data_IF_958358379782
#
_entry.id   IF_958358379782
#
_cell.length_a   1.000
_cell.length_b   1.000
_cell.length_c   1.000
_cell.angle_alpha   90.00
_cell.angle_beta   90.00
_cell.angle_gamma   90.00
#
_symmetry.space_group_name_H-M   'P 1'
#
loop_
_entity.id
_entity.type
_entity.pdbx_description
1 polymer ?
#
# COMPACT_ATOMS: atom_id res chain seq x y z
N UNK A 1 28.03 -30.73 11.55
CA UNK A 1 29.28 -29.55 11.98
C UNK A 1 28.86 -28.60 11.04
N UNK A 2 27.76 -27.28 11.41
CA UNK A 2 27.37 -26.15 11.08
C UNK A 2 28.44 -25.23 11.89
N UNK A 3 29.31 -24.68 10.41
CA UNK A 3 29.70 -23.41 10.39
C UNK A 3 29.46 -22.41 10.81
N UNK A 4 29.85 -21.95 12.01
CA UNK A 4 29.10 -20.76 12.30
C UNK A 4 30.07 -19.39 12.56
N UNK A 5 30.35 -18.88 10.45
CA UNK A 5 31.29 -18.29 10.54
C UNK A 5 30.87 -16.73 11.51
N UNK A 6 31.97 -16.10 11.78
CA UNK A 6 31.33 -15.14 13.21
C UNK A 6 30.63 -14.03 12.55
N UNK A 7 29.73 -13.36 12.63
CA UNK A 7 29.07 -12.34 12.55
C UNK A 7 30.06 -11.28 12.67
N UNK A 8 30.22 -10.51 11.77
CA UNK A 8 31.15 -9.06 11.48
C UNK A 8 29.71 -8.56 12.31
N UNK A 9 29.78 -7.35 12.82
CA UNK A 9 29.26 -6.37 13.34
C UNK A 9 29.17 -4.93 12.33
N UNK A 10 28.57 -4.46 11.71
CA UNK A 10 27.92 -3.40 10.78
C UNK A 10 29.54 -2.51 11.41
N UNK A 11 29.49 -1.85 12.53
CA UNK A 11 30.81 -0.81 12.77
C UNK A 11 32.47 -1.63 12.08
N UNK A 12 32.53 -2.94 12.38
CA UNK A 12 33.09 -3.52 11.57
C UNK A 12 34.04 -3.17 9.95
N UNK A 13 32.94 -2.64 9.37
CA UNK A 13 32.91 -2.38 7.77
C UNK A 13 33.41 -0.98 7.79
N UNK A 14 34.10 -0.43 6.86
CA UNK A 14 34.76 0.69 6.61
C UNK A 14 33.56 1.57 5.94
N UNK A 15 33.70 2.74 6.96
CA UNK A 15 32.94 3.60 6.72
C UNK A 15 32.86 3.93 5.19
N UNK A 16 31.28 4.29 4.52
CA UNK A 16 30.86 4.55 2.85
C UNK A 16 29.82 3.65 2.73
N UNK A 17 30.01 3.15 1.95
CA UNK A 17 29.28 1.99 1.10
C UNK A 17 29.17 0.55 1.45
N UNK A 18 30.40 0.18 1.69
CA UNK A 18 30.74 -0.83 2.68
C UNK A 18 29.66 -1.10 3.90
N UNK A 19 29.64 -0.11 4.89
CA UNK A 19 29.03 0.06 6.47
C UNK A 19 27.96 0.28 5.86
N UNK A 20 27.28 0.97 4.66
CA UNK A 20 25.73 0.99 4.48
C UNK A 20 25.52 0.06 4.17
N UNK A 21 25.55 -0.40 3.05
CA UNK A 21 25.44 -1.82 3.02
C UNK A 21 25.34 -3.14 3.78
N UNK A 22 26.07 -2.76 4.60
CA UNK A 22 25.88 -3.77 5.54
C UNK A 22 24.87 -3.47 6.16
N UNK A 23 24.02 -2.08 6.69
CA UNK A 23 23.06 -1.58 7.26
C UNK A 23 22.18 -2.29 6.48
N UNK A 24 22.03 -2.42 5.75
CA UNK A 24 20.62 -2.13 4.48
C UNK A 24 20.79 -4.29 4.59
N UNK A 25 21.86 -4.52 4.61
CA UNK A 25 22.01 -6.22 4.82
C UNK A 25 21.04 -6.72 5.79
N UNK A 26 20.97 -6.01 6.99
CA UNK A 26 20.32 -6.44 8.14
C UNK A 26 18.94 -6.77 8.54
N UNK A 27 18.17 -6.09 7.61
CA UNK A 27 16.97 -6.26 7.82
C UNK A 27 16.35 -6.39 5.90
N UNK A 28 15.78 -7.00 5.50
CA UNK A 28 14.77 -6.88 4.07
C UNK A 28 14.21 -5.68 3.93
N UNK A 29 13.37 -5.14 5.22
CA UNK A 29 13.07 -3.41 5.17
C UNK A 29 13.46 -2.18 4.97
N UNK A 30 14.76 -2.52 5.04
CA UNK A 30 15.77 -1.59 4.65
C UNK A 30 16.26 -1.55 2.97
N UNK A 31 15.98 -2.56 2.89
CA UNK A 31 15.93 -2.48 1.18
C UNK A 31 14.78 -1.64 0.51
N UNK A 32 14.94 -0.44 0.73
CA UNK A 32 14.28 0.83 0.06
C UNK A 32 15.07 1.72 -1.19
N UNK A 33 14.12 1.40 -2.12
CA UNK A 33 14.50 2.53 -3.19
C UNK A 33 13.49 2.96 -4.01
N UNK A 34 13.91 4.02 -4.69
CA UNK A 34 12.40 4.84 -5.29
C UNK A 34 12.43 4.54 -6.73
N UNK A 35 10.63 4.46 -6.94
CA UNK A 35 10.07 4.31 -7.99
C UNK A 35 9.95 5.16 -9.26
N UNK A 36 10.38 6.74 -9.29
CA UNK A 36 10.93 6.98 -10.07
C UNK A 36 9.25 7.50 -11.16
N UNK A 37 8.06 7.64 -10.46
CA UNK A 37 6.98 7.83 -11.58
C UNK A 37 6.61 8.43 -12.51
N UNK A 38 7.26 9.80 -12.39
CA UNK A 38 7.36 10.72 -13.54
C UNK A 38 8.29 10.46 -14.67
N UNK A 39 9.35 9.72 -14.26
CA UNK A 39 10.47 9.50 -14.83
C UNK A 39 9.73 8.16 -15.80
N UNK A 40 8.88 7.44 -15.52
CA UNK A 40 8.87 5.88 -15.84
C UNK A 40 7.44 6.66 -17.24
N UNK A 41 6.92 7.55 -16.85
CA UNK A 41 5.39 8.25 -17.46
C UNK A 41 6.28 8.67 -18.44
N UNK A 42 7.27 9.96 -18.35
CA UNK A 42 7.26 10.16 -19.68
C UNK A 42 8.56 9.43 -20.71
N UNK A 43 8.91 8.26 -20.10
CA UNK A 43 9.49 6.82 -20.80
C UNK A 43 8.44 6.08 -22.13
N UNK A 44 7.15 5.86 -21.23
CA UNK A 44 5.83 5.60 -21.97
C UNK A 44 5.43 6.08 -22.69
N UNK A 45 4.90 7.73 -22.22
CA UNK A 45 4.57 8.49 -23.68
C UNK A 45 5.53 8.72 -24.58
N UNK A 46 6.87 8.59 -24.24
CA UNK A 46 7.81 8.51 -25.68
C UNK A 46 7.59 7.42 -26.18
N UNK A 47 7.60 6.26 -25.67
CA UNK A 47 7.74 5.05 -26.33
C UNK A 47 6.02 4.60 -26.78
N UNK A 48 4.92 5.04 -26.91
CA UNK A 48 3.87 5.19 -27.30
C UNK A 48 3.73 6.09 -28.52
N UNK A 49 4.31 7.22 -28.02
CA UNK A 49 4.02 8.40 -29.52
C UNK A 49 5.30 7.56 -30.78
N UNK A 50 6.10 7.26 -30.00
CA UNK A 50 7.38 6.08 -30.97
C UNK A 50 6.31 5.19 -31.84
N UNK A 51 5.79 4.39 -31.28
CA UNK A 51 4.56 3.16 -32.00
C UNK A 51 3.19 3.93 -32.68
N UNK A 52 2.92 5.32 -32.35
CA UNK A 52 2.35 5.83 -33.43
C UNK A 52 2.33 6.19 -34.35
N UNK A 53 4.03 6.81 -34.62
CA UNK A 53 4.23 7.52 -35.82
C UNK A 53 4.57 6.38 -36.38
N UNK A 54 5.19 5.04 -35.96
CA UNK A 54 5.61 3.73 -37.02
C UNK A 54 4.07 3.14 -37.17
N UNK A 55 2.93 3.15 -37.01
CA UNK A 55 1.66 2.83 -36.72
C UNK A 55 1.16 3.63 -38.28
N UNK A 56 1.46 4.88 -37.87
CA UNK A 56 1.25 5.87 -39.65
C UNK A 56 1.90 5.87 -40.29
N UNK A 57 3.26 5.57 -40.32
CA UNK A 57 3.72 5.10 -41.45
C UNK A 57 3.41 3.55 -42.36
N UNK A 58 3.17 2.56 -41.60
CA UNK A 58 2.84 1.87 -41.74
C UNK A 58 1.49 1.66 -42.46
N UNK A 59 0.31 2.28 -41.97
CA UNK A 59 -1.01 2.82 -42.99
C UNK A 59 -0.40 3.16 -44.32
N UNK A 60 0.82 4.59 -44.24
CA UNK A 60 0.96 5.35 -45.30
C UNK A 60 1.78 4.40 -46.45
N UNK A 61 2.22 3.23 -45.77
CA UNK A 61 2.22 2.03 -46.91
C UNK A 61 1.46 1.35 -48.02
N UNK A 62 1.05 0.88 -46.81
CA UNK A 62 -0.28 -0.11 -47.50
C UNK A 62 -1.40 0.94 -47.95
N UNK A 63 -1.72 2.05 -47.61
CA UNK A 63 -2.27 2.71 -48.47
C UNK A 63 -2.14 3.40 -50.15
N UNK A 64 -0.21 3.28 -50.32
CA UNK A 64 0.47 3.98 -51.01
C UNK A 64 0.58 2.29 -52.31
N UNK A 65 0.10 1.02 -52.00
CA UNK A 65 0.52 -0.32 -52.29
C UNK A 65 -0.14 -0.26 -53.76
N UNK A 66 0.62 -0.47 -54.34
CA UNK A 66 0.33 -0.47 -56.00
C UNK A 66 0.07 -2.20 -56.09
N UNK A 67 0.34 -2.92 -55.49
CA UNK A 67 0.00 -4.54 -55.63
C UNK A 67 -1.02 -4.63 -54.95
N UNK A 68 -2.39 -4.89 -54.85
CA UNK A 68 -3.31 -5.42 -53.89
C UNK A 68 -2.99 -6.80 -53.61
N UNK A 69 -2.60 -7.95 -54.32
CA UNK A 69 -1.77 -9.05 -53.98
C UNK A 69 -0.85 -8.79 -52.86
N UNK A 70 -0.32 -8.21 -52.41
CA UNK A 70 1.16 -7.80 -51.58
C UNK A 70 0.22 -7.91 -50.33
N UNK A 71 -1.07 -7.03 -50.24
CA UNK A 71 -2.07 -6.68 -49.05
C UNK A 71 -2.67 -8.02 -48.43
N UNK A 72 -2.84 -9.03 -49.59
CA UNK A 72 -3.81 -9.95 -49.26
C UNK A 72 -2.98 -11.42 -49.06
N UNK A 73 -2.23 -11.30 -49.26
CA UNK A 73 -0.78 -12.92 -49.20
C UNK A 73 0.43 -11.98 -48.85
N UNK A 74 0.67 -12.17 -47.59
CA UNK A 74 1.85 -11.80 -47.23
C UNK A 74 2.91 -13.03 -47.71
N UNK A 75 3.04 -14.14 -47.95
CA UNK A 75 3.69 -14.95 -48.62
C UNK A 75 3.86 -14.20 -50.23
N UNK A 76 3.57 -13.37 -50.87
CA UNK A 76 4.08 -12.92 -51.42
C UNK A 76 4.02 -11.72 -52.10
N UNK A 77 4.25 -11.14 -50.89
CA UNK A 77 4.44 -9.65 -50.30
C UNK A 77 6.08 -9.35 -50.99
N UNK A 78 6.63 -8.26 -51.54
CA UNK A 78 7.58 -7.94 -51.76
C UNK A 78 7.57 -6.46 -51.08
N UNK A 79 7.25 -6.30 -50.44
CA UNK A 79 7.36 -4.25 -50.18
C UNK A 79 8.19 -4.62 -49.30
N UNK A 80 9.88 -4.05 -49.56
CA UNK A 80 10.91 -4.29 -48.63
C UNK A 80 10.81 -3.21 -47.64
N UNK A 81 9.93 -1.94 -47.64
CA UNK A 81 9.66 -1.06 -46.86
C UNK A 81 8.39 -1.49 -45.83
N UNK A 82 8.00 -2.22 -46.18
CA UNK A 82 6.39 -2.54 -44.79
C UNK A 82 7.35 -3.99 -44.64
N UNK A 83 7.80 -4.28 -45.06
CA UNK A 83 8.62 -5.84 -43.97
C UNK A 83 9.57 -4.85 -43.54
N UNK A 84 10.69 -4.35 -44.01
CA UNK A 84 11.24 -3.56 -42.64
C UNK A 84 10.57 -2.72 -41.49
N UNK A 85 9.62 -2.15 -41.63
CA UNK A 85 9.31 -1.55 -40.87
C UNK A 85 8.33 -2.05 -39.67
N UNK A 86 8.00 -3.01 -40.63
CA UNK A 86 7.15 -4.37 -39.49
C UNK A 86 8.02 -5.11 -38.45
N UNK A 87 9.30 -5.09 -39.08
CA UNK A 87 10.55 -5.45 -37.72
C UNK A 87 11.05 -4.49 -37.23
N UNK A 88 10.43 -3.42 -37.62
CA UNK A 88 10.61 -2.53 -36.54
C UNK A 88 9.95 -2.01 -35.25
N UNK A 89 8.91 -2.08 -36.07
CA UNK A 89 7.26 -2.22 -35.11
C UNK A 89 7.46 -3.45 -34.14
N UNK A 90 8.08 -4.74 -34.26
CA UNK A 90 8.08 -5.64 -33.46
C UNK A 90 9.19 -5.60 -32.61
N UNK A 91 10.43 -4.87 -32.59
CA UNK A 91 11.10 -4.75 -31.80
C UNK A 91 11.01 -3.68 -30.93
N UNK A 92 10.06 -2.33 -31.18
CA UNK A 92 9.67 -1.25 -30.67
C UNK A 92 8.27 -1.27 -29.70
N UNK A 93 7.89 -2.44 -29.90
CA UNK A 93 6.29 -3.06 -29.40
C UNK A 93 6.78 -3.97 -28.23
N UNK A 94 8.01 -4.62 -28.48
CA UNK A 94 8.23 -6.01 -27.20
C UNK A 94 8.43 -4.70 -26.51
N UNK A 95 9.84 -3.84 -26.85
CA UNK A 95 10.35 -2.98 -25.84
C UNK A 95 9.22 -2.20 -24.79
N UNK A 96 8.31 -1.70 -25.82
CA UNK A 96 7.44 -1.36 -24.95
C UNK A 96 6.26 -2.10 -24.23
N UNK A 97 6.19 -3.10 -24.30
CA UNK A 97 5.51 -4.27 -23.24
C UNK A 97 6.33 -4.28 -22.60
N UNK A 98 7.45 -4.91 -22.18
CA UNK A 98 8.51 -5.39 -21.12
C UNK A 98 8.69 -4.08 -20.30
N UNK A 99 8.51 -2.72 -21.24
CA UNK A 99 8.66 -1.37 -19.84
C UNK A 99 6.97 -1.23 -19.22
N UNK A 100 5.84 -1.74 -19.97
CA UNK A 100 4.47 -1.42 -19.10
C UNK A 100 4.31 -2.62 -17.81
N UNK A 101 5.17 -4.08 -18.54
CA UNK A 101 5.04 -4.77 -17.47
C UNK A 101 5.86 -4.03 -16.26
N UNK A 102 6.82 -3.99 -16.75
CA UNK A 102 8.38 -3.58 -15.23
C UNK A 102 7.34 -2.70 -14.78
N UNK A 103 6.95 -1.23 -15.47
CA UNK A 103 5.77 -0.35 -14.86
C UNK A 103 5.09 -0.54 -13.73
N UNK A 104 4.13 -1.61 -14.38
CA UNK A 104 2.81 -1.79 -13.29
C UNK A 104 3.54 -2.63 -12.50
N UNK A 105 4.77 -3.24 -11.99
CA UNK A 105 5.01 -4.66 -11.22
C UNK A 105 5.56 -3.19 -10.06
N UNK A 106 6.33 -2.47 -10.65
CA UNK A 106 6.83 -1.15 -9.89
C UNK A 106 5.91 0.02 -8.91
N UNK A 107 4.72 -0.16 -9.75
CA UNK A 107 3.63 0.87 -9.60
C UNK A 107 2.66 -0.19 -8.19
N UNK A 108 2.77 -1.40 -8.25
CA UNK A 108 2.17 -2.30 -7.42
C UNK A 108 3.19 -2.75 -6.08
N UNK A 109 4.01 -2.29 -6.20
CA UNK A 109 5.49 -3.07 -4.84
C UNK A 109 4.49 -1.62 -3.66
N UNK A 110 4.66 -3.02 -2.77
CA UNK A 110 4.43 -1.47 -1.58
C UNK A 110 5.31 -0.25 -0.96
N UNK A 111 4.41 0.80 -0.64
CA UNK A 111 5.25 2.06 -0.32
C UNK A 111 6.21 1.70 1.14
N UNK A 112 7.19 2.51 0.98
CA UNK A 112 8.01 2.31 2.29
C UNK A 112 7.55 2.30 3.37
N UNK A 113 7.63 1.85 4.67
CA UNK A 113 7.04 2.36 5.87
C UNK A 113 7.91 3.56 5.85
N UNK A 114 6.85 4.46 6.94
CA UNK A 114 7.98 6.04 7.73
C UNK A 114 8.85 5.50 8.27
N UNK A 115 8.52 4.63 9.38
CA UNK A 115 9.54 4.48 10.29
C UNK A 115 11.25 3.93 9.90
N UNK A 116 10.61 2.96 8.68
CA UNK A 116 12.24 2.47 8.37
C UNK A 116 13.05 3.67 7.35
N UNK A 117 12.13 4.44 6.44
CA UNK A 117 12.97 5.28 5.73
C UNK A 117 13.21 6.54 6.79
N UNK A 118 12.53 6.85 8.04
CA UNK A 118 13.43 7.76 8.92
C UNK A 118 14.63 7.03 10.06
N UNK A 119 14.65 5.70 10.16
CA UNK A 119 15.83 5.21 10.58
C UNK A 119 16.96 4.94 10.09
N UNK A 120 16.67 5.39 8.42
CA UNK A 120 17.98 5.23 7.47
C UNK A 120 18.54 6.51 7.25
N UNK A 121 17.12 7.40 7.53
CA UNK A 121 17.92 9.30 7.25
C UNK A 121 18.51 9.38 8.29
N UNK A 122 18.46 8.32 9.79
CA UNK A 122 19.04 8.77 10.87
C UNK A 122 19.92 8.71 11.05
N UNK A 123 20.45 7.18 10.70
CA UNK A 123 21.73 7.03 10.49
C UNK A 123 22.62 7.17 9.49
N UNK A 124 22.42 7.98 8.08
CA UNK A 124 22.41 8.66 7.38
C UNK A 124 23.20 10.05 7.84
N UNK A 125 22.44 10.57 8.84
CA UNK A 125 22.96 11.69 9.36
C UNK A 125 23.57 12.19 10.17
N UNK A 126 23.42 10.54 11.31
CA UNK A 126 24.67 10.73 12.23
C UNK A 126 25.68 10.43 12.01
N UNK A 127 26.04 9.24 11.34
CA UNK A 127 27.12 8.71 10.46
C UNK A 127 27.97 9.14 9.63
N UNK A 128 27.41 10.15 8.55
CA UNK A 128 28.05 10.87 6.91
C UNK A 128 28.78 10.44 6.48
N UNK A 129 29.09 9.00 6.39
CA UNK A 129 29.92 8.16 5.25
C UNK A 129 29.42 8.22 4.25
N UNK A 130 28.05 8.83 3.77
CA UNK A 130 27.97 8.83 2.39
C UNK A 130 27.61 10.16 2.22
N UNK A 131 27.74 10.45 0.53
CA UNK A 131 27.24 11.85 0.29
C UNK A 131 25.84 12.42 0.56
N UNK A 132 25.63 13.51 0.54
CA UNK A 132 24.22 13.83 0.88
C UNK A 132 23.40 13.93 -1.03
N UNK A 133 24.00 14.08 -2.04
CA UNK A 133 23.58 13.67 -2.94
C UNK A 133 23.22 12.39 -3.31
N UNK A 134 24.09 11.48 -2.87
CA UNK A 134 23.64 9.87 -3.03
C UNK A 134 22.04 9.43 -2.50
N UNK A 135 22.23 10.07 -0.80
CA UNK A 135 21.25 9.89 0.17
C UNK A 135 20.14 10.59 0.15
N UNK A 136 20.06 11.91 -1.28
CA UNK A 136 18.15 12.54 -1.57
C UNK A 136 17.78 12.04 -1.39
N UNK A 137 17.84 10.62 -2.41
CA UNK A 137 16.92 10.17 -2.73
C UNK A 137 15.74 9.21 -1.67
N UNK A 138 16.54 9.21 -0.34
CA UNK A 138 15.63 9.10 0.88
C UNK A 138 14.32 10.22 1.27
N UNK A 139 14.98 11.63 0.38
CA UNK A 139 13.44 12.50 1.05
C UNK A 139 12.35 12.59 0.29
N UNK A 140 12.45 11.39 -0.77
CA UNK A 140 11.31 11.04 -1.77
C UNK A 140 9.78 10.55 -0.99
N UNK A 141 9.72 10.66 -0.22
CA UNK A 141 8.49 9.49 0.93
C UNK A 141 7.80 8.90 0.42
N UNK A 142 6.98 9.49 -0.70
CA UNK A 142 5.68 9.44 -1.51
C UNK A 142 6.14 8.59 -3.02
N UNK A 143 7.69 8.64 -3.13
CA UNK A 143 7.92 7.91 -3.79
C UNK A 143 8.88 6.48 -3.80
N UNK A 144 9.29 6.46 -2.88
CA UNK A 144 9.80 5.43 -1.68
C UNK A 144 9.11 4.01 -1.31
N UNK A 145 9.75 3.18 -1.98
CA UNK A 145 9.12 1.49 -2.00
C UNK A 145 9.76 0.82 -1.07
N UNK A 146 9.35 -0.73 -0.70
CA UNK A 146 10.11 -1.37 -0.32
C UNK A 146 9.90 -3.19 -0.41
N UNK A 147 11.62 -3.35 -1.32
CA UNK A 147 11.80 -4.24 -2.10
C UNK A 147 11.60 -5.88 -0.83
N UNK A 148 11.07 -5.55 0.15
CA UNK A 148 11.03 -6.86 1.27
C UNK A 148 9.62 -7.71 0.53
N UNK A 149 9.34 -8.78 0.31
CA UNK A 149 8.13 -9.63 0.41
C UNK A 149 7.41 -9.22 1.43
N UNK A 150 6.20 -8.95 1.10
CA UNK A 150 4.89 -8.79 1.63
C UNK A 150 4.52 -9.73 2.43
N UNK A 151 5.39 -9.91 3.38
CA UNK A 151 5.24 -10.83 4.61
C UNK A 151 4.29 -10.37 5.70
N UNK A 152 3.57 -11.39 5.09
CA UNK A 152 1.66 -11.59 5.85
C UNK A 152 1.37 -9.89 6.30
N UNK A 153 0.88 -9.02 5.69
CA UNK A 153 1.42 -7.58 5.26
C UNK A 153 -0.45 -7.11 5.29
N UNK A 154 -1.14 -7.77 5.19
CA UNK A 154 -2.79 -7.98 4.81
C UNK A 154 -3.30 -7.54 6.14
N UNK A 155 -2.30 -8.11 7.30
CA UNK A 155 -2.94 -7.63 8.47
C UNK A 155 -1.86 -6.07 9.37
N UNK A 156 -0.62 -5.84 8.19
CA UNK A 156 -0.48 -4.74 8.65
C UNK A 156 -0.96 -3.57 8.16
N UNK A 157 -1.00 -3.58 6.77
CA UNK A 157 -1.63 -2.99 6.06
C UNK A 157 -2.88 -2.63 6.75
N UNK A 158 -3.97 -2.97 7.74
CA UNK A 158 -4.62 -2.55 8.63
C UNK A 158 -4.14 -1.80 10.07
N UNK A 159 -2.94 -2.87 10.31
CA UNK A 159 -2.49 -1.50 12.04
C UNK A 159 -2.07 -0.47 11.29
N UNK A 160 -1.61 0.02 10.33
CA UNK A 160 -0.75 1.09 9.97
C UNK A 160 -1.81 2.23 9.79
N UNK A 161 -2.91 2.00 9.31
CA UNK A 161 -4.57 2.81 9.24
C UNK A 161 -5.34 3.36 10.52
N UNK A 162 -5.14 1.43 11.25
CA UNK A 162 -5.90 2.00 12.42
C UNK A 162 -5.42 2.97 13.13
N UNK A 163 -3.54 3.13 13.21
CA UNK A 163 -3.01 3.88 13.86
C UNK A 163 -2.88 5.05 13.66
N UNK A 164 -3.20 5.44 11.69
CA UNK A 164 -3.11 6.58 12.07
C UNK A 164 -4.50 7.51 12.49
N UNK A 165 -5.65 6.31 12.09
CA UNK A 165 -7.28 6.72 12.32
C UNK A 165 -7.07 6.94 14.01
N UNK A 166 -6.58 6.59 14.72
CA UNK A 166 -5.91 6.60 16.52
C UNK A 166 -5.59 8.09 17.06
N UNK A 167 -4.74 7.99 15.92
CA UNK A 167 -3.81 9.34 16.17
C UNK A 167 -4.39 10.34 16.26
N UNK A 168 -5.21 9.93 15.30
CA UNK A 168 -5.77 11.73 14.26
C UNK A 168 -7.50 11.45 15.34
N UNK A 169 -8.19 10.65 15.95
CA UNK A 169 -9.12 10.42 16.80
C UNK A 169 -8.37 10.61 18.35
N UNK A 170 -7.69 10.39 18.98
CA UNK A 170 -6.86 10.73 19.96
C UNK A 170 -6.42 12.46 19.98
N UNK A 171 -5.93 12.87 18.67
CA UNK A 171 -5.34 14.40 18.53
C UNK A 171 -7.06 15.09 18.20
N UNK A 172 -7.92 14.07 18.32
CA UNK A 172 -9.63 15.42 17.94
C UNK A 172 -9.79 15.25 19.19
N UNK A 173 -10.17 14.20 19.98
CA UNK A 173 -10.54 13.55 21.46
C UNK A 173 -9.82 14.38 22.42
N UNK A 174 -8.52 14.80 22.37
CA UNK A 174 -7.77 15.25 23.46
C UNK A 174 -7.97 16.80 22.85
N UNK A 175 -8.57 17.30 21.88
CA UNK A 175 -8.45 18.72 21.62
C UNK A 175 -8.93 19.48 22.30
N UNK A 176 -9.99 19.21 23.39
CA UNK A 176 -10.69 19.86 24.35
C UNK A 176 -10.10 19.81 25.44
N UNK A 177 -8.50 19.60 26.06
CA UNK A 177 -7.96 19.57 27.37
C UNK A 177 -6.63 20.21 27.20
N UNK A 178 -6.38 20.81 26.26
CA UNK A 178 -4.93 21.40 26.35
C UNK A 178 -5.49 22.63 25.40
N UNK A 179 -5.30 24.23 25.92
CA UNK A 179 -4.91 25.17 24.92
C UNK A 179 -3.56 25.56 25.35
N UNK A 180 -3.10 26.13 24.93
CA UNK A 180 -1.67 26.84 25.26
C UNK A 180 -0.80 25.87 25.76
N UNK A 181 0.67 26.11 25.34
CA UNK A 181 1.48 26.91 25.05
C UNK A 181 3.07 26.57 24.31
N UNK A 182 3.84 27.24 23.70
CA UNK A 182 4.34 27.69 23.04
C UNK A 182 5.68 26.40 22.13
N UNK A 183 6.53 27.53 21.42
CA UNK A 183 7.24 26.60 20.63
C UNK A 183 8.49 26.33 21.48
N UNK A 184 9.01 25.08 20.99
CA UNK A 184 10.09 24.37 21.48
C UNK A 184 9.95 22.89 20.94
N UNK A 185 11.24 22.58 20.03
CA UNK A 185 11.95 21.44 19.77
C UNK A 185 12.38 20.29 20.52
N UNK A 186 11.59 19.91 21.10
CA UNK A 186 11.67 19.04 22.41
C UNK A 186 11.08 17.60 21.86
N UNK A 187 12.12 16.38 21.97
CA UNK A 187 11.87 15.06 21.39
C UNK A 187 11.14 14.80 22.27
N UNK A 188 9.85 14.22 21.81
CA UNK A 188 8.52 13.05 22.55
C UNK A 188 8.82 11.96 21.80
N UNK A 189 10.03 10.96 22.20
CA UNK A 189 9.98 9.74 21.85
C UNK A 189 8.98 9.08 22.65
N UNK A 190 7.73 8.54 21.78
CA UNK A 190 7.03 7.98 22.37
C UNK A 190 7.45 6.75 21.86
N UNK A 191 7.23 5.45 22.73
CA UNK A 191 7.63 4.12 22.53
C UNK A 191 6.78 3.40 21.59
N UNK A 192 7.22 3.55 20.30
CA UNK A 192 6.35 2.91 19.43
C UNK A 192 6.15 1.22 19.24
N UNK A 193 5.89 0.97 20.28
CA UNK A 193 5.96 -0.64 20.50
C UNK A 193 4.43 -1.00 21.91
N UNK A 194 4.25 0.38 22.45
CA UNK A 194 3.24 0.23 23.64
C UNK A 194 2.04 1.17 22.90
N UNK A 195 2.18 2.04 22.03
CA UNK A 195 1.13 2.75 21.14
C UNK A 195 0.35 1.28 20.03
N UNK A 196 1.26 0.75 19.80
CA UNK A 196 0.09 -0.13 18.69
C UNK A 196 0.04 -1.64 19.62
N UNK A 197 0.00 -2.00 20.97
CA UNK A 197 -0.21 -2.84 21.69
C UNK A 197 -1.42 -2.25 22.30
N UNK A 198 -1.46 -0.65 22.94
CA UNK A 198 -2.70 0.12 23.33
C UNK A 198 -3.94 0.24 22.19
N UNK A 199 -3.06 0.60 20.95
CA UNK A 199 -4.63 1.05 19.57
C UNK A 199 -4.90 -0.85 19.85
N UNK A 200 -4.59 -1.17 19.44
CA UNK A 200 -4.96 -2.75 19.26
C UNK A 200 -5.89 -3.59 20.29
N UNK A 201 -5.48 -3.02 21.43
CA UNK A 201 -6.24 -3.17 22.52
C UNK A 201 -7.40 -2.49 22.86
N UNK A 202 -7.54 -0.80 22.24
CA UNK A 202 -8.72 -0.15 22.33
C UNK A 202 -9.26 -0.62 21.29
N UNK A 203 -9.21 -0.40 19.69
CA UNK A 203 -9.72 -1.09 19.18
C UNK A 203 -11.10 -2.40 19.12
N UNK A 204 -9.77 -3.31 19.93
CA UNK A 204 -10.41 -4.66 20.30
C UNK A 204 -11.55 -4.39 21.60
N UNK A 205 -11.13 -4.23 22.47
CA UNK A 205 -12.00 -3.12 23.39
C UNK A 205 -13.53 -2.72 23.02
N UNK A 206 -12.98 -1.19 21.66
CA UNK A 206 -14.61 -0.30 21.18
C UNK A 206 -16.00 -1.39 20.57
N UNK A 207 -14.53 -2.82 19.66
CA UNK A 207 -15.48 -3.98 18.83
C UNK A 207 -16.40 -4.04 19.90
N UNK A 208 -15.67 -4.93 21.00
CA UNK A 208 -16.44 -6.01 21.88
C UNK A 208 -17.29 -4.86 23.07
N UNK A 209 -17.36 -3.74 23.12
CA UNK A 209 -17.99 -2.98 23.57
C UNK A 209 -19.23 -2.70 23.06
N UNK A 210 -18.70 -2.06 21.78
CA UNK A 210 -19.86 -2.40 20.60
C UNK A 210 -20.90 -3.09 20.26
N UNK A 211 -20.23 -4.16 20.54
CA UNK A 211 -21.08 -6.08 20.36
C UNK A 211 -21.89 -6.15 21.44
N UNK A 212 -21.34 -5.81 22.51
CA UNK A 212 -22.33 -6.01 23.98
C UNK A 212 -23.16 -4.94 24.61
N UNK A 213 -23.16 -3.79 24.72
CA UNK A 213 -23.82 -3.04 24.72
C UNK A 213 -25.17 -2.98 24.58
N UNK A 214 -25.50 -3.29 23.04
CA UNK A 214 -26.91 -3.57 22.67
C UNK A 214 -27.71 -4.47 22.96
N UNK A 215 -27.14 -5.84 23.49
CA UNK A 215 -27.33 -7.05 23.99
C UNK A 215 -28.66 -6.49 25.36
N UNK A 216 -27.00 -5.89 26.23
CA UNK A 216 -27.36 -5.18 27.59
C UNK A 216 -28.67 -3.97 27.56
N UNK A 217 -28.35 -3.78 26.61
CA UNK A 217 -29.60 -2.41 26.49
C UNK A 217 -30.87 -2.84 26.42
N UNK A 218 -31.04 -4.19 24.97
CA UNK A 218 -32.01 -4.99 25.19
C UNK A 218 -32.50 -6.23 26.10
N UNK A 219 -31.81 -6.40 27.26
CA UNK A 219 -32.36 -7.15 28.11
C UNK A 219 -33.00 -5.87 29.66
N UNK A 220 -33.01 -4.50 29.24
CA UNK A 220 -33.22 -3.64 29.98
C UNK A 220 -34.95 -3.14 29.68
N UNK A 221 -34.94 -3.90 28.14
CA UNK A 221 -36.41 -2.93 27.60
C UNK A 221 -37.41 -4.10 27.15
N UNK A 222 -38.44 -3.98 27.78
CA UNK A 222 -39.64 -4.80 27.90
C UNK A 222 -40.55 -4.44 26.14
N UNK A 223 -40.72 -3.59 25.47
CA UNK A 223 -41.68 -3.36 24.39
C UNK A 223 -40.57 -4.08 22.70
N UNK A 224 -41.41 -4.94 21.99
CA UNK A 224 -40.57 -5.46 21.09
C UNK A 224 -40.42 -4.50 20.12
N UNK A 225 -40.69 -3.58 19.95
CA UNK A 225 -40.52 -2.70 18.98
C UNK A 225 -39.65 -2.09 18.90
N UNK A 226 -39.33 -1.29 20.02
CA UNK A 226 -38.08 -0.64 20.06
C UNK A 226 -36.49 -1.12 20.63
N UNK A 227 -36.72 -2.60 20.84
CA UNK A 227 -35.57 -3.37 20.73
C UNK A 227 -35.45 -3.94 19.36
N UNK A 228 -36.00 -4.11 18.40
CA UNK A 228 -35.95 -4.07 17.10
C UNK A 228 -35.34 -3.00 16.57
N UNK A 229 -35.31 -1.95 16.93
CA UNK A 229 -34.86 -0.26 16.33
C UNK A 229 -33.90 -0.22 16.93
N UNK A 230 -33.59 -0.72 18.25
CA UNK A 230 -32.17 -0.37 18.56
C UNK A 230 -31.33 -1.25 18.41
N UNK A 231 -31.51 -2.66 17.76
CA UNK A 231 -30.74 -3.84 17.26
C UNK A 231 -29.98 -2.78 15.59
N UNK A 232 -31.67 -2.65 14.90
CA UNK A 232 -31.12 -2.28 13.12
C UNK A 232 -30.45 -0.90 13.44
N UNK A 233 -30.44 -0.26 14.31
CA UNK A 233 -29.22 1.28 14.93
C UNK A 233 -27.92 0.98 14.88
N UNK A 234 -27.88 -0.38 15.91
CA UNK A 234 -26.61 -0.87 16.24
C UNK A 234 -26.07 -1.53 15.29
N UNK A 235 -26.94 -1.99 14.72
CA UNK A 235 -25.98 -2.77 13.43
C UNK A 235 -25.41 -2.24 12.15
N UNK A 236 -26.05 -0.86 12.13
CA UNK A 236 -25.83 -0.11 11.28
C UNK A 236 -24.50 0.80 11.60
N UNK A 237 -24.76 1.23 12.89
CA UNK A 237 -23.50 2.16 14.00
C UNK A 237 -22.11 0.97 13.42
N UNK A 238 -22.19 -0.68 14.00
CA UNK A 238 -21.48 -1.56 13.72
C UNK A 238 -20.82 -1.53 12.03
N UNK A 239 -21.70 -1.83 11.13
CA UNK A 239 -21.20 -1.49 9.99
C UNK A 239 -20.31 -0.36 9.61
N UNK A 240 -20.77 0.81 10.05
CA UNK A 240 -19.94 1.70 9.67
C UNK A 240 -18.67 1.98 10.45
N UNK A 241 -18.81 1.59 11.95
CA UNK A 241 -17.18 1.47 12.27
C UNK A 241 -16.67 0.56 12.24
N UNK A 242 -17.16 -0.20 11.42
CA UNK A 242 -16.02 -1.72 10.85
C UNK A 242 -15.73 -1.03 9.53
N UNK A 243 -16.55 -0.42 8.57
CA UNK A 243 -16.32 0.14 7.64
C UNK A 243 -15.37 0.89 6.91
N UNK A 244 -15.39 2.04 8.10
CA UNK A 244 -14.73 3.37 8.60
C UNK A 244 -13.37 2.54 8.74
N UNK A 245 -13.32 1.74 10.00
CA UNK A 245 -12.20 1.31 10.70
C UNK A 245 -11.01 0.09 10.13
N UNK A 246 -11.86 -0.90 8.89
CA UNK A 246 -10.93 -1.67 8.37
C UNK A 246 -11.57 -1.27 6.83
N UNK A 247 -10.23 -1.21 6.13
CA UNK A 247 -10.83 -0.92 4.65
C UNK A 247 -10.41 -2.50 4.48
N UNK A 248 -11.25 -3.12 4.58
CA UNK A 248 -12.05 -4.89 3.93
C UNK A 248 -12.86 -4.80 2.83
N UNK A 249 -12.37 -6.11 2.35
CA UNK A 249 -12.88 -6.06 1.11
C UNK A 249 -14.58 -6.33 1.36
N UNK A 250 -15.38 -5.39 0.76
CA UNK A 250 -17.04 -5.68 1.04
C UNK A 250 -17.83 -6.78 1.23
N UNK A 251 -16.84 -7.87 0.71
CA UNK A 251 -17.41 -9.34 0.86
C UNK A 251 -17.09 -9.54 3.13
N UNK A 252 -15.95 -9.30 3.15
CA UNK A 252 -15.81 -9.73 4.90
C UNK A 252 -16.91 -9.08 5.49
N UNK A 253 -16.96 -7.35 5.12
CA UNK A 253 -17.66 -6.95 5.82
C UNK A 253 -19.20 -7.79 5.83
N UNK A 254 -20.35 -7.95 4.95
CA UNK A 254 -21.31 -8.21 4.48
C UNK A 254 -21.43 -9.70 5.63
N UNK A 255 -19.86 -10.27 5.59
CA UNK A 255 -19.93 -11.62 6.28
C UNK A 255 -20.23 -11.34 7.72
N UNK A 256 -18.93 -10.39 7.83
CA UNK A 256 -19.26 -9.59 9.61
C UNK A 256 -20.54 -9.24 9.89
N UNK A 257 -21.26 -8.58 9.05
CA UNK A 257 -22.69 -8.10 9.48
C UNK A 257 -23.45 -9.27 9.30
N UNK A 258 -23.67 -10.23 8.37
CA UNK A 258 -24.34 -11.49 8.83
C UNK A 258 -24.41 -12.13 9.87
N UNK A 259 -22.91 -12.93 10.42
CA UNK A 259 -23.15 -13.45 11.40
C UNK A 259 -23.30 -12.52 12.78
N UNK A 260 -23.16 -11.18 12.45
CA UNK A 260 -23.68 -10.61 14.14
C UNK A 260 -25.40 -9.80 14.02
N UNK A 261 -25.69 -10.13 13.03
CA UNK A 261 -27.36 -10.50 12.86
C UNK A 261 -27.91 -11.48 13.45
N UNK A 262 -26.78 -13.07 12.73
CA UNK A 262 -27.73 -14.00 13.70
C UNK A 262 -27.48 -14.16 14.84
N UNK A 263 -26.60 -13.55 15.51
CA UNK A 263 -26.45 -13.38 16.95
C UNK A 263 -27.90 -12.53 17.24
N UNK A 264 -27.77 -11.74 16.97
CA UNK A 264 -28.74 -10.63 17.66
C UNK A 264 -30.19 -11.57 17.30
N UNK A 265 -30.71 -12.05 16.25
CA UNK A 265 -31.94 -12.24 16.28
C UNK A 265 -32.03 -13.69 16.95
N UNK A 266 -30.95 -14.28 17.31
CA UNK A 266 -31.17 -15.46 18.22
C UNK A 266 -31.59 -15.21 19.30
N UNK A 267 -30.45 -13.63 19.94
CA UNK A 267 -30.95 -13.55 21.23
C UNK A 267 -32.15 -12.75 21.47
N UNK A 268 -32.69 -12.01 20.16
CA UNK A 268 -34.14 -11.60 20.23
C UNK A 268 -35.25 -12.44 20.60
N UNK A 269 -35.29 -13.84 19.70
CA UNK A 269 -36.39 -14.66 19.74
C UNK A 269 -36.63 -15.62 20.79
N UNK A 270 -35.39 -15.84 21.65
CA UNK A 270 -35.08 -16.33 23.27
C UNK A 270 -35.84 -15.30 24.14
N UNK A 271 -35.52 -14.04 23.92
CA UNK A 271 -35.95 -13.10 25.12
C UNK A 271 -37.47 -13.05 24.74
N UNK A 272 -38.24 -13.19 23.53
CA UNK A 272 -39.05 -13.06 23.27
C UNK A 272 -40.13 -14.41 23.85
N UNK A 273 -39.89 -15.63 23.69
CA UNK A 273 -40.39 -16.84 24.25
C UNK A 273 -40.09 -17.20 25.92
N UNK A 274 -39.35 -16.05 26.46
CA UNK A 274 -39.53 -16.20 28.09
C UNK A 274 -40.70 -15.49 28.65
#
# INVERSE_FOLDING_TARGET
MQSTLPTKRIQDYRPGYPQFSALISTHESFFLCRRFPRLRARLLLLKQDKLSLLEQRLDEIDQNEVCPLFLGQSRSDKNVARSALLSEIETSLAEYDSFVERTHRFLNINAAQGREVQSLRNWVSNTGSLSREETAYLTYDKELMSLAPPGDDAMKRSENWVEDALIKFYRVFRKDSLHNISDGPNIYIYSGSMIKHLGRILVLFLTITLLLIPIIACARIDSISTRMMMIMISIMLFLAIVSWLTKSRTIDLIMAGATYTTILTVFVSQTSSS
#
